data_IF_636672709565
#
_entry.id   IF_636672709565
#
_cell.length_a   1.000
_cell.length_b   1.000
_cell.length_c   1.000
_cell.angle_alpha   90.00
_cell.angle_beta   90.00
_cell.angle_gamma   90.00
#
_symmetry.space_group_name_H-M   'P 1'
#
loop_
_entity.id
_entity.type
_entity.pdbx_description
1 polymer ?
#
# COMPACT_ATOMS: atom_id res chain seq x y z
N UNK A 1 14.24 3.23 21.50
CA UNK A 1 13.09 3.58 20.52
C UNK A 1 13.78 4.89 20.62
N UNK A 2 14.12 5.25 19.16
CA UNK A 2 14.81 6.54 19.11
C UNK A 2 13.82 8.07 19.08
N UNK A 3 13.81 9.14 20.54
CA UNK A 3 12.85 9.84 20.67
C UNK A 3 12.31 10.58 19.24
N UNK A 4 13.02 10.71 18.22
CA UNK A 4 13.10 11.76 17.32
C UNK A 4 12.03 11.21 15.91
N UNK A 5 11.12 10.13 16.08
CA UNK A 5 10.41 9.53 15.11
C UNK A 5 9.11 9.60 15.83
N UNK A 6 8.07 10.37 14.73
CA UNK A 6 7.10 10.40 14.98
C UNK A 6 6.12 9.83 14.66
N UNK A 7 6.28 9.45 13.09
CA UNK A 7 4.95 8.82 11.96
C UNK A 7 6.36 7.97 11.43
N UNK A 8 5.85 6.48 10.58
CA UNK A 8 6.66 6.00 9.69
C UNK A 8 5.13 6.06 8.58
N UNK A 9 6.52 6.20 7.25
CA UNK A 9 4.95 6.79 5.86
C UNK A 9 5.04 5.56 5.29
N UNK A 10 6.78 5.40 4.98
CA UNK A 10 7.09 4.12 4.26
C UNK A 10 8.17 2.90 4.69
N UNK A 11 7.86 1.40 4.30
CA UNK A 11 8.95 1.19 4.72
C UNK A 11 9.28 0.02 3.44
N UNK A 12 10.14 -0.22 3.35
CA UNK A 12 11.10 -1.09 2.80
C UNK A 12 12.22 -1.69 2.92
N UNK A 13 12.75 -2.84 2.35
CA UNK A 13 13.42 -4.35 2.97
C UNK A 13 14.45 -3.58 3.98
N UNK A 14 15.24 -2.23 3.24
CA UNK A 14 16.33 -2.19 4.08
C UNK A 14 16.28 -0.47 4.94
N UNK A 15 14.82 0.17 5.03
CA UNK A 15 14.94 1.41 5.39
C UNK A 15 13.62 1.82 6.09
N UNK A 16 13.47 2.60 6.43
CA UNK A 16 11.94 3.79 6.68
C UNK A 16 12.28 4.89 6.45
N UNK A 17 10.91 5.43 5.93
CA UNK A 17 10.75 6.80 5.82
C UNK A 17 9.81 7.16 6.87
N UNK A 18 10.53 8.13 7.44
CA UNK A 18 9.63 8.56 8.81
C UNK A 18 9.54 9.88 8.79
N UNK A 19 8.45 10.74 9.84
CA UNK A 19 8.41 11.81 10.24
C UNK A 19 9.14 11.68 11.37
N UNK A 20 10.02 13.35 11.50
CA UNK A 20 10.81 13.56 12.81
C UNK A 20 10.56 14.47 13.64
N UNK A 21 10.60 14.85 14.64
CA UNK A 21 10.34 15.64 15.51
C UNK A 21 10.48 16.97 15.22
N UNK A 22 10.98 17.19 14.05
CA UNK A 22 11.25 18.72 13.74
C UNK A 22 9.75 18.69 12.25
N UNK A 23 9.45 17.91 12.39
CA UNK A 23 8.31 17.85 11.34
C UNK A 23 8.45 17.49 9.71
N UNK A 24 9.95 17.19 9.74
CA UNK A 24 10.52 16.80 8.29
C UNK A 24 10.68 15.45 8.45
N UNK A 25 10.77 15.17 7.02
CA UNK A 25 10.95 13.62 6.25
C UNK A 25 12.63 13.52 6.96
N UNK A 26 12.59 12.22 7.42
CA UNK A 26 14.19 11.36 7.49
C UNK A 26 14.09 10.02 6.87
N UNK A 27 15.01 9.73 6.45
CA UNK A 27 15.46 7.98 6.60
C UNK A 27 16.34 7.11 7.98
N UNK A 28 15.64 6.10 8.08
CA UNK A 28 16.38 5.42 9.06
C UNK A 28 16.60 4.02 9.48
N UNK A 29 17.56 3.28 9.37
CA UNK A 29 17.58 1.95 9.32
C UNK A 29 16.52 1.17 10.55
N UNK A 30 16.24 0.09 10.63
CA UNK A 30 15.56 -0.33 11.73
C UNK A 30 15.64 -0.37 12.96
N UNK A 31 16.71 0.73 13.32
CA UNK A 31 17.16 0.44 14.83
C UNK A 31 16.93 1.75 14.86
N UNK A 32 16.53 2.24 13.91
CA UNK A 32 16.39 4.18 14.08
C UNK A 32 17.62 4.80 14.49
N UNK A 33 18.56 4.34 13.86
CA UNK A 33 19.26 5.02 13.52
C UNK A 33 19.53 6.35 12.34
N UNK A 34 19.72 7.38 12.27
CA UNK A 34 19.50 8.10 11.30
C UNK A 34 20.69 8.16 9.87
N UNK A 35 19.71 7.70 8.74
CA UNK A 35 20.28 7.67 7.38
C UNK A 35 20.67 8.95 6.86
N UNK A 36 19.53 9.78 7.00
CA UNK A 36 19.39 11.06 6.14
C UNK A 36 17.94 11.92 7.07
N UNK A 37 18.42 12.76 6.78
CA UNK A 37 17.74 14.16 7.53
C UNK A 37 17.15 14.74 6.56
N UNK A 38 16.12 15.29 6.09
CA UNK A 38 15.44 16.37 4.80
C UNK A 38 15.08 17.59 5.78
N UNK A 39 15.10 18.76 4.61
CA UNK A 39 14.44 20.14 5.11
C UNK A 39 13.09 19.71 4.07
N UNK A 40 12.34 18.80 4.02
CA UNK A 40 11.29 18.75 3.44
C UNK A 40 10.04 18.32 4.52
N UNK A 41 9.36 19.32 4.69
CA UNK A 41 7.90 18.97 5.48
C UNK A 41 6.87 17.70 5.11
N UNK A 42 6.48 17.11 5.89
CA UNK A 42 5.97 15.89 6.02
C UNK A 42 3.96 17.01 6.19
N UNK A 43 3.56 16.43 5.58
CA UNK A 43 2.07 16.75 5.36
C UNK A 43 1.31 15.59 4.99
N UNK A 44 -0.27 15.07 5.72
CA UNK A 44 -0.80 14.08 5.98
C UNK A 44 -0.94 13.76 4.92
N UNK A 45 -1.27 14.34 3.32
CA UNK A 45 -2.12 13.78 2.14
C UNK A 45 -0.99 13.69 1.29
N UNK A 46 0.48 13.75 2.02
CA UNK A 46 1.57 13.19 1.21
C UNK A 46 1.68 12.16 0.82
N UNK A 47 1.68 11.54 -0.67
CA UNK A 47 2.36 10.22 -1.19
C UNK A 47 3.64 10.04 -1.19
N UNK A 48 3.89 8.94 -0.30
CA UNK A 48 5.46 8.72 -0.24
C UNK A 48 5.68 7.24 -0.76
N UNK A 49 7.06 7.62 -0.93
CA UNK A 49 8.01 6.51 -1.61
C UNK A 49 9.10 6.29 -1.38
N UNK A 50 10.08 5.17 -0.74
CA UNK A 50 11.53 4.97 -0.64
C UNK A 50 12.44 4.15 -1.93
N UNK A 51 13.34 4.24 -2.22
CA UNK A 51 14.15 3.20 -3.34
C UNK A 51 14.92 2.46 -2.05
N UNK A 52 14.89 1.30 -2.69
CA UNK A 52 15.09 0.06 -2.14
C UNK A 52 16.57 0.07 -0.99
N UNK A 53 17.69 0.93 -1.87
CA UNK A 53 18.85 1.07 -0.60
C UNK A 53 18.85 2.14 -0.04
N UNK A 54 17.66 2.93 0.09
CA UNK A 54 17.38 4.63 0.52
C UNK A 54 18.14 5.53 0.17
N UNK A 55 18.65 5.22 -1.20
CA UNK A 55 19.61 6.05 -1.78
C UNK A 55 18.45 7.49 -2.46
N UNK A 56 16.75 7.16 -2.64
CA UNK A 56 16.44 8.16 -3.15
C UNK A 56 15.01 8.40 -2.49
N UNK A 57 14.41 9.29 -1.61
CA UNK A 57 13.00 9.53 -1.85
C UNK A 57 12.09 10.43 -2.43
N UNK A 58 11.03 9.99 -2.62
CA UNK A 58 10.11 10.62 -3.32
C UNK A 58 8.45 11.10 -2.28
N UNK A 59 8.20 12.50 -2.70
CA UNK A 59 7.22 13.17 -2.14
C UNK A 59 6.37 13.53 -3.28
N UNK A 60 5.24 13.13 -3.14
CA UNK A 60 4.31 13.14 -4.37
C UNK A 60 3.17 14.28 -3.46
N UNK A 61 2.53 15.03 -4.24
CA UNK A 61 2.13 16.32 -3.26
C UNK A 61 0.70 17.12 -4.70
N UNK A 62 -0.22 17.03 -5.19
CA UNK A 62 -0.78 17.62 -5.71
C UNK A 62 -0.52 16.92 -7.17
N UNK A 63 0.24 17.80 -7.79
CA UNK A 63 0.72 17.70 -9.05
C UNK A 63 1.65 17.80 -9.20
N UNK A 64 3.13 17.86 -8.10
CA UNK A 64 3.90 17.65 -7.73
C UNK A 64 5.09 16.72 -7.34
N UNK A 65 6.28 16.37 -7.63
CA UNK A 65 6.99 15.16 -7.26
C UNK A 65 8.08 15.70 -6.78
N UNK A 66 8.23 15.99 -5.96
CA UNK A 66 10.05 16.13 -5.45
C UNK A 66 10.78 14.64 -4.79
N UNK A 67 11.71 14.59 -5.89
CA UNK A 67 12.40 13.04 -5.52
C UNK A 67 13.90 13.74 -4.86
N UNK A 68 14.59 13.51 -3.80
CA UNK A 68 15.42 13.63 -3.43
C UNK A 68 16.57 12.53 -3.10
N UNK A 69 17.93 12.89 -3.70
CA UNK A 69 19.06 11.58 -3.65
C UNK A 69 19.68 12.07 -2.09
N UNK A 70 20.00 11.22 -1.02
CA UNK A 70 20.40 11.20 0.27
C UNK A 70 21.96 11.28 0.14
N UNK A 71 22.05 11.26 -1.18
CA UNK A 71 23.37 10.98 -0.59
C UNK A 71 24.22 12.37 -0.99
N UNK A 72 24.11 13.32 -1.92
CA UNK A 72 24.00 14.44 -2.28
C UNK A 72 23.49 15.81 -2.10
N UNK A 73 21.68 15.48 -1.27
CA UNK A 73 20.88 16.32 -0.86
C UNK A 73 20.36 17.34 -2.00
N UNK A 74 20.42 16.48 -3.24
CA UNK A 74 20.28 17.03 -4.87
C UNK A 74 18.27 16.64 -4.57
N UNK A 75 17.44 18.07 -4.88
CA UNK A 75 16.04 17.86 -5.00
C UNK A 75 16.20 17.92 -6.55
N UNK A 76 15.21 16.66 -6.90
CA UNK A 76 14.72 16.78 -8.58
C UNK A 76 12.97 16.98 -8.24
N UNK A 77 12.49 18.30 -8.72
CA UNK A 77 11.21 18.60 -9.09
C UNK A 77 10.41 18.18 -10.33
N UNK A 78 9.52 17.70 -10.44
CA UNK A 78 8.64 16.66 -11.75
C UNK A 78 7.63 17.35 -11.40
N UNK A 79 7.01 18.28 -12.34
CA UNK A 79 5.97 18.89 -12.68
C UNK A 79 4.79 18.25 -13.59
N UNK A 80 3.49 17.91 -13.00
CA UNK A 80 2.72 16.93 -14.20
C UNK A 80 1.64 17.82 -14.38
N UNK A 81 0.47 17.84 -15.67
CA UNK A 81 -0.64 18.18 -15.60
C UNK A 81 -1.88 18.23 -14.51
N UNK A 82 -2.07 17.03 -14.51
CA UNK A 82 -2.93 16.31 -13.34
C UNK A 82 -2.71 16.54 -12.09
N UNK A 83 -3.67 15.79 -11.16
CA UNK A 83 -3.21 15.13 -9.58
C UNK A 83 -2.43 13.27 -9.77
N UNK A 84 -1.26 13.77 -8.52
CA UNK A 84 -0.89 12.41 -8.60
C UNK A 84 -1.81 11.23 -7.89
N UNK A 85 -2.25 10.22 -8.16
CA UNK A 85 -2.60 9.26 -7.45
C UNK A 85 -1.92 8.39 -6.42
N UNK A 86 -0.59 8.11 -7.58
CA UNK A 86 -0.25 7.25 -6.17
C UNK A 86 1.59 7.32 -6.97
N UNK A 87 2.65 6.99 -6.04
CA UNK A 87 3.94 7.09 -6.90
C UNK A 87 4.55 5.78 -5.54
N UNK A 88 5.87 5.11 -6.56
CA UNK A 88 6.56 4.48 -5.91
C UNK A 88 7.61 4.19 -6.83
N UNK A 89 8.85 3.38 -6.10
CA UNK A 89 10.16 3.27 -6.49
C UNK A 89 10.38 1.73 -7.27
N UNK A 90 10.42 1.91 -8.77
CA UNK A 90 10.22 0.62 -9.40
C UNK A 90 11.93 -0.10 -8.93
N UNK A 91 12.75 0.89 -9.21
CA UNK A 91 14.18 0.66 -8.69
C UNK A 91 15.10 1.63 -8.21
N UNK A 92 16.41 2.35 -8.25
CA UNK A 92 16.97 3.35 -7.30
C UNK A 92 17.29 4.34 -8.82
N UNK A 93 16.35 4.39 -9.81
CA UNK A 93 16.39 5.00 -11.13
C UNK A 93 15.29 5.13 -11.47
N UNK A 94 14.08 4.15 -10.92
CA UNK A 94 13.37 4.49 -12.10
C UNK A 94 11.76 4.50 -11.03
N UNK A 95 10.84 5.66 -11.04
CA UNK A 95 9.83 5.80 -10.09
C UNK A 95 8.51 5.56 -11.67
N UNK A 96 7.57 4.53 -10.85
CA UNK A 96 6.23 4.67 -11.06
C UNK A 96 5.39 5.55 -10.54
N UNK A 97 4.38 6.38 -11.50
CA UNK A 97 3.47 7.13 -10.71
C UNK A 97 2.12 6.99 -11.31
N UNK A 98 0.87 7.16 -10.92
CA UNK A 98 0.12 7.46 -12.21
C UNK A 98 -0.46 8.66 -11.91
N UNK A 99 -1.41 9.64 -12.77
CA UNK A 99 -2.16 11.00 -12.71
C UNK A 99 -3.49 10.30 -13.33
N UNK A 100 -4.21 11.16 -11.77
CA UNK A 100 -5.60 11.26 -12.01
C UNK A 100 -6.20 12.49 -12.86
N UNK A 101 -6.99 11.81 -13.87
CA UNK A 101 -7.94 13.33 -14.32
C UNK A 101 -9.39 12.84 -14.50
N UNK A 102 -10.27 13.54 -14.38
CA UNK A 102 -12.06 13.57 -13.97
C UNK A 102 -12.06 13.66 -15.83
N UNK A 103 -13.28 12.16 -16.49
CA UNK A 103 -13.61 12.53 -17.12
C UNK A 103 -15.21 12.90 -17.65
N UNK A 104 -15.76 12.73 -16.46
CA UNK A 104 -17.52 12.71 -16.55
C UNK A 104 -17.34 13.02 -14.61
N UNK A 105 -18.73 12.96 -14.54
CA UNK A 105 -19.24 13.02 -12.82
C UNK A 105 -19.23 11.90 -12.24
N UNK A 106 -18.65 10.69 -13.06
CA UNK A 106 -18.83 9.32 -12.76
C UNK A 106 -17.65 8.98 -13.24
N UNK A 107 -16.84 9.07 -14.30
CA UNK A 107 -15.91 7.98 -14.42
C UNK A 107 -14.00 9.10 -14.33
N UNK A 108 -13.10 8.45 -13.86
CA UNK A 108 -11.50 8.97 -13.72
C UNK A 108 -11.03 7.86 -15.15
N UNK A 109 -10.09 8.89 -15.34
CA UNK A 109 -8.91 7.97 -16.30
C UNK A 109 -7.64 8.57 -15.15
N UNK A 110 -6.69 6.96 -15.07
CA UNK A 110 -5.87 6.45 -14.52
C UNK A 110 -4.31 6.60 -15.47
N UNK A 111 -3.67 7.20 -15.70
CA UNK A 111 -2.62 7.20 -16.54
C UNK A 111 -1.69 7.03 -16.01
N UNK A 112 -0.59 5.49 -16.46
CA UNK A 112 0.63 5.13 -15.87
C UNK A 112 1.36 5.67 -16.53
N UNK A 113 2.44 5.62 -15.47
CA UNK A 113 3.65 6.34 -16.03
C UNK A 113 5.21 5.89 -15.48
N UNK A 114 6.08 5.65 -16.09
CA UNK A 114 7.60 5.51 -15.04
C UNK A 114 8.13 6.80 -16.12
N UNK A 115 9.13 7.19 -14.44
CA UNK A 115 10.03 8.22 -14.84
C UNK A 115 11.06 7.22 -14.44
N UNK A 116 12.54 7.65 -15.67
CA UNK A 116 13.64 7.49 -15.76
C UNK A 116 14.09 9.06 -15.02
N UNK A 117 14.99 8.72 -13.90
CA UNK A 117 15.53 9.97 -13.36
C UNK A 117 16.64 10.05 -13.93
N UNK A 118 17.62 9.14 -14.46
CA UNK A 118 19.02 9.52 -15.04
C UNK A 118 18.94 10.17 -16.29
N UNK A 119 17.76 9.96 -17.01
CA UNK A 119 17.05 10.47 -18.00
C UNK A 119 16.30 11.77 -18.07
N UNK A 120 15.37 11.90 -17.09
CA UNK A 120 15.20 12.75 -16.51
C UNK A 120 13.06 12.95 -18.18
N UNK A 121 13.22 11.61 -18.28
CA UNK A 121 12.40 10.78 -19.26
C UNK A 121 11.00 10.22 -18.98
N UNK A 122 10.22 10.43 -19.43
CA UNK A 122 8.46 9.81 -18.80
C UNK A 122 8.56 8.88 -19.99
N UNK A 123 8.00 7.72 -19.69
CA UNK A 123 7.66 6.49 -20.41
C UNK A 123 6.39 6.84 -19.90
N UNK A 124 4.97 6.32 -20.92
CA UNK A 124 4.01 6.18 -20.72
C UNK A 124 3.54 4.76 -21.03
N UNK A 125 3.18 4.05 -19.97
CA UNK A 125 3.02 2.63 -20.07
C UNK A 125 1.55 2.29 -20.12
N UNK A 126 0.45 3.33 -19.58
CA UNK A 126 -0.80 2.41 -19.81
C UNK A 126 -2.60 3.43 -19.38
N UNK A 127 -3.31 3.52 -19.65
CA UNK A 127 -4.66 3.75 -19.02
C UNK A 127 -5.44 3.18 -18.50
N UNK A 128 -6.01 3.75 -17.49
CA UNK A 128 -7.38 2.85 -16.88
C UNK A 128 -8.36 3.88 -16.68
N UNK A 129 -9.43 3.25 -17.50
CA UNK A 129 -10.39 4.05 -17.31
C UNK A 129 -11.89 3.17 -16.22
N UNK A 130 -11.83 3.85 -15.09
CA UNK A 130 -12.73 3.26 -14.35
C UNK A 130 -13.83 5.01 -13.74
N UNK A 131 -14.53 3.97 -12.70
CA UNK A 131 -15.23 4.68 -11.80
C UNK A 131 -14.20 5.24 -10.23
N UNK A 132 -13.58 4.48 -9.90
CA UNK A 132 -12.80 4.26 -8.75
C UNK A 132 -11.71 3.62 -9.09
N UNK A 133 -10.53 3.77 -8.75
CA UNK A 133 -9.24 2.87 -8.41
C UNK A 133 -9.10 2.96 -7.04
N UNK A 134 -9.30 1.92 -6.70
CA UNK A 134 -9.03 1.42 -5.13
C UNK A 134 -7.66 0.37 -4.80
N UNK A 135 -7.46 0.01 -3.53
CA UNK A 135 -6.61 -0.47 -2.83
C UNK A 135 -5.20 -1.05 -3.96
N UNK A 136 -4.60 -0.25 -3.69
CA UNK A 136 -3.58 -0.40 -4.98
C UNK A 136 -2.03 -1.14 -4.30
N UNK A 137 -1.31 -1.97 -4.69
CA UNK A 137 -0.02 -2.30 -4.40
C UNK A 137 1.21 -1.67 -5.72
N UNK A 138 2.16 -1.64 -5.40
CA UNK A 138 3.09 -1.49 -6.25
C UNK A 138 4.42 -1.98 -5.77
N UNK A 139 5.01 -2.66 -6.69
CA UNK A 139 6.38 -2.98 -6.32
C UNK A 139 8.04 -2.74 -7.41
N UNK A 140 8.51 -3.41 -7.51
CA UNK A 140 9.79 -3.23 -8.65
C UNK A 140 9.10 -4.48 -9.78
N UNK A 141 8.11 -4.92 -10.12
CA UNK A 141 8.18 -5.58 -11.00
C UNK A 141 6.19 -5.31 -11.73
N UNK A 142 5.30 -5.16 -10.80
CA UNK A 142 4.14 -4.03 -11.34
C UNK A 142 3.69 -3.25 -10.60
N UNK A 143 2.32 -2.57 -10.99
CA UNK A 143 1.56 -1.85 -10.00
C UNK A 143 0.13 -3.01 -9.95
N UNK A 144 -0.56 -2.91 -9.35
CA UNK A 144 -2.04 -3.97 -9.09
C UNK A 144 -2.77 -2.87 -8.83
N UNK A 145 -3.87 -3.37 -8.30
CA UNK A 145 -5.24 -2.28 -8.24
C UNK A 145 -6.65 -2.93 -8.11
N UNK A 146 -7.29 -2.74 -7.91
CA UNK A 146 -8.75 -2.89 -7.32
C UNK A 146 -9.68 -1.45 -8.66
N UNK A 147 -10.05 -1.94 -9.84
CA UNK A 147 -10.74 -1.10 -10.46
C UNK A 147 -12.14 -1.14 -10.74
N UNK A 148 -13.01 -0.30 -9.90
CA UNK A 148 -14.59 -0.22 -9.86
C UNK A 148 -15.11 0.32 -11.12
N UNK A 149 -15.86 -0.74 -11.23
CA UNK A 149 -16.62 0.59 -12.68
C UNK A 149 -17.94 -0.02 -11.87
N UNK A 150 -19.11 0.59 -13.21
CA UNK A 150 -20.28 0.71 -12.23
C UNK A 150 -21.40 -0.67 -12.54
N UNK A 151 -20.48 -2.24 -13.18
CA UNK A 151 -20.97 -3.16 -13.56
C UNK A 151 -20.54 -4.52 -13.16
N UNK A 152 -19.08 -3.81 -12.73
CA UNK A 152 -18.11 -4.83 -11.85
C UNK A 152 -16.82 -4.73 -10.87
N UNK A 153 -16.53 -5.40 -10.77
CA UNK A 153 -14.97 -5.15 -9.95
C UNK A 153 -13.52 -6.01 -10.50
N UNK A 154 -12.93 -5.06 -11.00
CA UNK A 154 -11.93 -6.15 -11.61
C UNK A 154 -10.58 -5.95 -11.19
N UNK A 155 -9.30 -6.74 -10.77
CA UNK A 155 -8.50 -6.53 -10.33
C UNK A 155 -7.27 -6.37 -11.69
N UNK A 156 -6.43 -5.03 -11.60
CA UNK A 156 -5.92 -4.49 -12.07
C UNK A 156 -4.65 -4.57 -12.43
N UNK A 157 -3.86 -5.98 -12.97
CA UNK A 157 -2.19 -5.45 -13.21
C UNK A 157 -1.29 -5.04 -14.12
N UNK A 158 -0.54 -4.11 -14.52
CA UNK A 158 0.22 -3.68 -14.80
C UNK A 158 1.72 -4.15 -14.45
N UNK A 159 2.29 -4.68 -15.58
CA UNK A 159 3.43 -5.34 -15.27
C UNK A 159 4.53 -4.14 -15.91
N UNK A 160 5.45 -4.05 -15.55
CA UNK A 160 6.66 -2.69 -15.98
C UNK A 160 7.23 -3.38 -17.23
N UNK A 161 7.48 -4.50 -17.56
CA UNK A 161 7.87 -5.10 -19.15
C UNK A 161 6.88 -4.75 -19.96
N UNK A 162 5.43 -4.34 -19.64
CA UNK A 162 4.48 -3.75 -20.65
C UNK A 162 3.21 -4.67 -20.79
N UNK A 163 3.46 -6.15 -20.22
CA UNK A 163 1.79 -7.16 -20.05
C UNK A 163 1.29 -6.27 -19.11
N UNK A 164 -0.38 -6.65 -19.63
CA UNK A 164 -1.61 -6.17 -18.81
C UNK A 164 -2.66 -7.24 -18.73
N UNK A 165 -2.52 -7.76 -17.00
CA UNK A 165 -3.82 -8.66 -17.19
C UNK A 165 -4.73 -7.72 -15.92
N UNK A 166 -5.97 -8.36 -16.67
CA UNK A 166 -7.59 -8.45 -15.94
C UNK A 166 -8.14 -9.77 -15.17
N UNK A 167 -8.91 -9.34 -14.12
CA UNK A 167 -8.96 -10.63 -13.40
C UNK A 167 -10.65 -9.95 -13.06
N UNK A 168 -11.63 -10.27 -13.30
CA UNK A 168 -13.00 -10.26 -12.49
C UNK A 168 -12.63 -10.94 -10.93
N UNK A 169 -13.34 -9.53 -10.27
CA UNK A 169 -13.13 -9.87 -9.17
C UNK A 169 -14.12 -10.82 -8.27
N UNK A 170 -15.87 -9.93 -8.89
CA UNK A 170 -16.93 -10.67 -8.75
C UNK A 170 -17.05 -12.37 -8.72
N UNK A 171 -16.18 -13.20 -9.58
CA UNK A 171 -16.07 -14.04 -9.92
C UNK A 171 -15.47 -14.93 -9.10
N UNK A 172 -14.45 -14.63 -8.22
CA UNK A 172 -13.60 -14.88 -7.36
C UNK A 172 -13.67 -15.01 -5.56
N UNK A 173 -14.69 -14.02 -5.38
CA UNK A 173 -15.30 -13.55 -4.21
C UNK A 173 -16.90 -12.90 -4.49
N UNK A 174 -17.27 -13.73 -3.64
CA UNK A 174 -19.04 -13.61 -3.08
C UNK A 174 -19.17 -12.48 -2.41
N UNK A 175 -20.22 -11.25 -2.77
CA UNK A 175 -20.41 -10.33 -1.92
C UNK A 175 -19.29 -9.33 -1.42
N UNK A 176 -18.33 -9.18 -2.48
CA UNK A 176 -17.27 -8.38 -2.19
C UNK A 176 -17.42 -6.91 -1.56
N UNK A 177 -16.58 -6.43 -0.80
CA UNK A 177 -16.88 -5.15 -0.25
C UNK A 177 -15.81 -4.28 -0.82
N UNK A 178 -16.04 -2.97 -1.52
CA UNK A 178 -15.18 -2.17 -2.07
C UNK A 178 -14.00 -1.61 -1.11
N UNK A 179 -12.64 -1.42 -1.54
CA UNK A 179 -11.60 -0.44 -0.82
C UNK A 179 -11.35 -1.46 0.24
N UNK A 180 -11.42 -2.76 0.44
CA UNK A 180 -11.01 -3.57 0.95
C UNK A 180 -10.11 -4.75 0.44
N UNK A 181 -8.55 -4.70 -0.01
CA UNK A 181 -8.10 -5.49 -0.67
C UNK A 181 -6.41 -4.97 0.00
N UNK A 182 -6.01 -5.98 0.34
CA UNK A 182 -4.68 -6.15 0.74
C UNK A 182 -3.87 -6.84 -0.20
N UNK A 183 -3.46 -6.65 -1.13
CA UNK A 183 -1.96 -7.22 -2.25
C UNK A 183 -1.22 -7.52 -0.92
N UNK A 184 -0.84 -8.82 -1.55
CA UNK A 184 0.14 -10.06 -1.46
C UNK A 184 1.93 -9.40 -2.41
N UNK A 185 2.52 -10.06 -2.57
CA UNK A 185 3.77 -10.16 -3.38
C UNK A 185 3.21 -10.51 -4.99
N UNK A 186 3.77 -9.64 -5.79
CA UNK A 186 3.41 -9.33 -7.00
C UNK A 186 2.18 -9.22 -7.65
N UNK A 187 1.52 -8.59 -6.82
CA UNK A 187 -0.26 -8.23 -7.11
C UNK A 187 -0.40 -9.33 -7.20
N UNK A 188 -0.37 -10.74 -7.29
CA UNK A 188 -0.90 -11.75 -7.63
C UNK A 188 -2.03 -12.32 -6.47
N UNK A 189 -1.51 -12.20 -5.69
CA UNK A 189 -2.24 -12.90 -4.09
C UNK A 189 -2.70 -11.68 -3.48
N UNK A 190 -3.83 -11.68 -2.83
CA UNK A 190 -4.50 -10.63 -1.89
C UNK A 190 -5.03 -11.22 -1.06
N UNK A 191 -5.55 -10.18 0.38
CA UNK A 191 -6.81 -10.55 1.00
C UNK A 191 -7.78 -9.75 0.36
N UNK A 192 -9.05 -10.15 0.62
CA UNK A 192 -10.44 -9.32 0.63
C UNK A 192 -11.29 -9.22 1.33
N UNK A 193 -12.49 -8.33 1.56
CA UNK A 193 -13.66 -8.48 2.85
C UNK A 193 -14.59 -9.14 1.90
N UNK A 194 -15.39 -9.88 2.29
CA UNK A 194 -16.46 -10.18 1.81
C UNK A 194 -17.99 -10.02 2.73
N UNK A 195 -18.93 -9.56 2.61
CA UNK A 195 -20.16 -9.67 3.52
C UNK A 195 -21.17 -10.19 3.23
N UNK A 196 -21.48 -11.01 3.05
CA UNK A 196 -23.36 -11.31 3.29
C UNK A 196 -24.21 -10.86 4.24
N UNK A 197 -25.35 -10.27 3.55
CA UNK A 197 -25.94 -9.09 4.52
C UNK A 197 -26.77 -9.55 5.09
N UNK A 198 -27.56 -11.20 5.18
CA UNK A 198 -27.85 -11.86 5.94
C UNK A 198 -27.48 -12.34 7.52
N UNK A 199 -26.44 -12.53 7.60
CA UNK A 199 -25.46 -12.69 8.67
C UNK A 199 -24.73 -11.58 9.18
N UNK A 200 -24.94 -11.49 10.62
CA UNK A 200 -23.58 -10.34 11.00
C UNK A 200 -22.33 -10.72 10.80
N UNK A 201 -21.57 -11.44 10.11
CA UNK A 201 -20.54 -11.64 9.58
C UNK A 201 -19.73 -11.16 8.31
N UNK A 202 -18.66 -10.58 8.52
CA UNK A 202 -17.64 -10.54 7.32
C UNK A 202 -16.78 -11.46 7.16
N UNK A 203 -16.61 -11.80 6.08
CA UNK A 203 -15.34 -13.06 5.70
C UNK A 203 -13.92 -12.24 5.05
N UNK A 204 -12.83 -13.01 5.73
CA UNK A 204 -11.80 -12.57 4.95
C UNK A 204 -11.43 -13.42 3.74
N UNK A 205 -11.24 -13.09 2.57
CA UNK A 205 -10.83 -14.27 1.38
C UNK A 205 -9.41 -13.91 1.08
N UNK A 206 -8.91 -15.43 1.48
CA UNK A 206 -7.29 -15.26 0.37
C UNK A 206 -7.81 -15.39 -1.03
N UNK A 207 -7.48 -14.79 -2.13
CA UNK A 207 -6.92 -14.80 -3.75
C UNK A 207 -6.37 -15.14 -3.86
N UNK A 208 -5.69 -16.14 -4.76
CA UNK A 208 -4.74 -16.35 -6.01
C UNK A 208 -5.04 -16.50 -6.99
N UNK A 209 -5.08 -15.13 -7.46
CA UNK A 209 -5.46 -15.06 -9.53
C UNK A 209 -4.25 -15.63 -10.14
N UNK A 210 -3.55 -15.96 -10.18
CA UNK A 210 -2.87 -17.45 -11.11
C UNK A 210 -3.47 -18.71 -11.14
N UNK A 211 -4.23 -18.93 -9.97
CA UNK A 211 -4.41 -20.46 -9.75
C UNK A 211 -6.29 -20.46 -9.91
N UNK A 212 -6.59 -18.56 -9.80
CA UNK A 212 -7.90 -18.63 -10.54
C UNK A 212 -8.96 -19.46 -9.01
N UNK A 213 -8.43 -19.20 -7.80
CA UNK A 213 -8.95 -19.80 -6.48
C UNK A 213 -9.08 -18.66 -5.59
N UNK A 214 -9.87 -19.05 -4.21
CA UNK A 214 -10.20 -17.89 -3.14
C UNK A 214 -10.88 -19.01 -2.15
N UNK A 215 -10.24 -18.57 -1.02
CA UNK A 215 -10.75 -19.66 0.20
C UNK A 215 -10.89 -18.90 1.35
N UNK A 216 -11.87 -19.10 1.89
CA UNK A 216 -11.71 -18.21 3.22
C UNK A 216 -10.84 -18.80 4.01
N UNK A 217 -10.46 -17.93 4.85
CA UNK A 217 -9.31 -18.01 5.90
C UNK A 217 -10.06 -17.69 7.21
N UNK A 218 -11.32 -16.76 7.45
CA UNK A 218 -11.69 -16.36 8.55
C UNK A 218 -13.17 -16.06 8.74
N UNK A 219 -13.01 -15.97 9.89
CA UNK A 219 -15.17 -14.90 9.96
C UNK A 219 -14.69 -14.55 11.03
N UNK A 220 -15.09 -13.04 10.68
CA UNK A 220 -15.32 -12.09 11.46
C UNK A 220 -16.83 -11.38 12.32
N UNK A 221 -16.38 -11.11 13.61
CA UNK A 221 -18.55 -10.31 13.74
C UNK A 221 -17.96 -9.00 13.59
N UNK A 222 -19.39 -8.58 12.85
CA UNK A 222 -19.29 -7.46 12.62
C UNK A 222 -19.03 -5.99 13.42
N UNK A 223 -19.55 -6.73 14.57
CA UNK A 223 -18.89 -5.73 15.74
C UNK A 223 -17.85 -6.02 16.06
N UNK A 224 -16.95 -6.52 16.22
CA UNK A 224 -15.21 -6.54 16.30
C UNK A 224 -14.75 -5.15 14.99
N UNK A 225 -15.59 -5.07 14.28
CA UNK A 225 -15.33 -4.40 13.29
C UNK A 225 -15.99 -2.86 13.33
N UNK A 226 -16.96 -2.84 14.00
CA UNK A 226 -17.66 -1.51 13.80
C UNK A 226 -16.99 0.14 14.07
N UNK A 227 -16.78 0.63 13.33
CA UNK A 227 -15.94 2.13 13.58
C UNK A 227 -14.87 2.13 12.48
N UNK A 228 -14.39 0.74 12.77
CA UNK A 228 -13.35 0.87 11.59
C UNK A 228 -13.90 1.23 10.10
N UNK A 229 -12.80 2.14 9.17
CA UNK A 229 -12.64 2.35 8.50
C UNK A 229 -12.17 0.71 7.37
N UNK A 230 -12.86 0.42 6.54
CA UNK A 230 -12.95 -0.99 6.08
C UNK A 230 -11.20 -0.64 5.20
N UNK A 231 -10.54 0.22 4.79
CA UNK A 231 -9.18 0.44 4.15
C UNK A 231 -8.31 -0.51 5.81
N UNK A 232 -8.21 -0.43 6.83
CA UNK A 232 -7.74 -0.95 8.42
C UNK A 232 -7.91 -1.62 8.90
N UNK A 233 -8.62 -2.60 8.10
CA UNK A 233 -9.35 -4.31 8.13
C UNK A 233 -8.51 -5.26 7.84
N UNK A 234 -7.33 -5.51 6.85
CA UNK A 234 -6.80 -6.62 6.60
C UNK A 234 -5.63 -6.11 5.76
N UNK A 235 -4.52 -7.09 6.31
CA UNK A 235 -3.31 -6.31 6.14
C UNK A 235 -2.40 -7.90 5.41
N UNK A 236 -1.92 -7.73 4.29
CA UNK A 236 -1.23 -9.32 3.86
C UNK A 236 0.13 -8.73 4.14
N UNK A 237 0.78 -10.17 5.07
CA UNK A 237 2.19 -9.41 5.40
C UNK A 237 2.98 -9.75 4.55
N UNK A 238 2.89 -11.09 4.45
CA UNK A 238 3.63 -12.18 3.38
C UNK A 238 2.70 -13.57 3.30
N UNK A 239 3.76 -14.46 2.39
CA UNK A 239 3.45 -15.39 2.33
C UNK A 239 2.93 -16.81 3.59
N UNK A 240 3.26 -16.41 4.17
CA UNK A 240 2.80 -17.00 5.97
C UNK A 240 1.89 -16.22 6.47
N UNK A 241 1.71 -14.82 6.95
CA UNK A 241 0.94 -14.25 7.79
C UNK A 241 0.49 -12.83 7.19
N UNK A 242 -0.85 -13.28 7.62
CA UNK A 242 -1.59 -12.06 7.68
C UNK A 242 -2.00 -11.27 8.56
N UNK A 243 -2.67 -10.01 8.89
CA UNK A 243 -3.15 -9.35 9.96
C UNK A 243 -4.44 -8.82 10.12
N UNK A 244 -5.06 -8.47 10.70
CA UNK A 244 -6.56 -8.09 11.02
C UNK A 244 -6.76 -7.13 12.03
N UNK A 245 -7.14 -5.98 11.84
CA UNK A 245 -7.15 -5.01 13.07
C UNK A 245 -9.12 -5.09 13.43
N UNK A 246 -9.24 -5.33 14.46
CA UNK A 246 -10.14 -5.20 15.52
C UNK A 246 -10.38 -3.67 16.29
N UNK A 247 -11.51 -3.36 16.43
CA UNK A 247 -11.79 -1.98 17.37
C UNK A 247 -10.96 -2.08 18.17
N UNK A 248 -10.51 -3.23 19.46
CA UNK A 248 -9.13 -2.76 20.28
C UNK A 248 -8.03 -3.52 20.04
N UNK A 249 -7.98 -4.09 19.07
CA UNK A 249 -6.37 -4.91 18.99
C UNK A 249 -5.96 -5.35 17.27
N UNK A 250 -4.53 -5.76 17.10
CA UNK A 250 -4.42 -6.12 15.93
C UNK A 250 -4.07 -7.56 16.21
N UNK A 251 -4.90 -8.51 15.63
CA UNK A 251 -4.11 -9.94 15.41
C UNK A 251 -3.39 -10.01 14.37
N UNK A 252 -2.83 -11.35 14.37
CA UNK A 252 -1.49 -11.58 13.47
C UNK A 252 -1.96 -13.21 13.09
N UNK A 253 -2.41 -13.56 11.99
CA UNK A 253 -2.65 -15.10 11.75
C UNK A 253 -1.53 -15.72 10.56
N UNK A 254 -1.30 -16.93 11.03
CA UNK A 254 -0.72 -17.76 10.04
C UNK A 254 -1.56 -18.39 9.18
N UNK A 255 -1.30 -18.29 7.69
CA UNK A 255 -1.87 -18.78 6.91
C UNK A 255 -2.73 -20.24 6.33
N UNK A 256 -1.75 -20.72 6.93
CA UNK A 256 -1.93 -22.41 7.17
C UNK A 256 -2.82 -23.22 7.89
N UNK A 257 -3.00 -23.02 9.58
CA UNK A 257 -3.76 -22.78 10.40
C UNK A 257 -5.20 -22.12 10.76
N UNK A 258 -4.84 -20.85 10.02
CA UNK A 258 -5.65 -19.71 10.58
C UNK A 258 -5.85 -19.55 11.52
N UNK A 259 -5.05 -20.06 12.74
CA UNK A 259 -5.11 -19.68 13.76
C UNK A 259 -4.47 -18.51 14.52
N UNK A 260 -4.62 -17.47 15.17
CA UNK A 260 -4.19 -16.18 15.81
C UNK A 260 -2.83 -16.47 16.38
N UNK A 261 -1.44 -16.17 15.88
CA UNK A 261 -0.45 -16.17 16.56
C UNK A 261 -0.24 -15.11 17.49
N UNK A 262 -0.64 -13.85 17.47
CA UNK A 262 -0.36 -12.88 18.61
C UNK A 262 -1.29 -11.86 18.39
N UNK A 263 -1.63 -11.51 19.64
CA UNK A 263 -2.95 -10.53 19.49
C UNK A 263 -2.18 -8.98 20.32
N UNK A 264 -2.32 -8.01 19.65
CA UNK A 264 -1.35 -6.57 20.17
C UNK A 264 -2.77 -5.62 20.35
N UNK A 265 -2.99 -5.27 21.88
CA UNK A 265 -4.14 -4.74 21.98
C UNK A 265 -3.82 -3.45 21.86
N UNK A 266 -4.50 -2.44 21.12
CA UNK A 266 -4.55 -1.29 20.52
C UNK A 266 -6.20 -0.58 20.19
N UNK A 267 -6.50 0.58 20.70
CA UNK A 267 -8.39 0.86 20.31
C UNK A 267 -7.17 1.91 19.10
N UNK A 268 -6.20 2.19 18.89
CA UNK A 268 -5.47 3.37 17.82
C UNK A 268 -6.25 2.72 16.24
N UNK A 269 -7.14 3.33 15.87
CA UNK A 269 -7.51 3.16 14.19
C UNK A 269 -6.47 3.21 13.13
N UNK A 270 -5.64 4.35 13.09
CA UNK A 270 -4.66 4.16 12.74
C UNK A 270 -3.08 3.53 12.30
N UNK A 271 -3.23 2.45 12.76
CA UNK A 271 -1.82 1.77 13.31
C UNK A 271 -2.23 0.56 12.22
N UNK A 272 -1.12 0.81 11.48
CA UNK A 272 -1.27 0.07 10.41
C UNK A 272 0.16 -1.41 10.56
N UNK A 273 0.06 -2.56 10.87
CA UNK A 273 0.98 -3.65 10.72
C UNK A 273 1.77 -3.41 9.50
N UNK A 274 3.45 -4.06 9.53
CA UNK A 274 4.10 -3.83 8.03
C UNK A 274 4.90 -4.92 9.18
N UNK A 275 5.13 -6.10 8.26
CA UNK A 275 6.35 -7.28 8.45
C UNK A 275 7.69 -7.37 8.37
N UNK A 276 8.53 -6.78 9.13
CA UNK A 276 9.94 -6.95 8.57
C UNK A 276 10.68 -7.75 9.48
N UNK A 277 11.91 -8.24 8.50
CA UNK A 277 13.08 -9.48 9.30
C UNK A 277 12.19 -10.90 9.48
N UNK A 278 10.66 -11.02 8.55
CA UNK A 278 10.29 -12.31 8.87
C UNK A 278 9.42 -12.88 10.30
N UNK A 279 9.69 -11.91 11.25
CA UNK A 279 10.04 -12.27 12.80
C UNK A 279 9.19 -10.73 13.49
N UNK A 280 9.09 -9.85 13.32
CA UNK A 280 8.95 -8.65 13.60
C UNK A 280 8.09 -7.74 13.13
N UNK A 281 6.57 -7.68 13.82
CA UNK A 281 5.76 -6.72 13.05
C UNK A 281 6.04 -5.55 13.86
N UNK A 282 6.01 -4.27 12.87
CA UNK A 282 6.65 -3.19 12.78
C UNK A 282 5.11 -2.25 12.87
N UNK A 283 4.83 -1.19 13.44
CA UNK A 283 3.17 -0.38 13.56
C UNK A 283 3.85 0.99 13.38
N UNK A 284 2.48 1.35 12.68
CA UNK A 284 3.32 3.06 11.55
C UNK A 284 3.67 3.72 13.06
N UNK A 285 3.56 3.37 14.26
CA UNK A 285 3.86 4.36 15.26
C UNK A 285 5.15 4.22 15.93
N UNK A 286 5.70 3.44 14.84
CA UNK A 286 7.39 2.66 15.49
C UNK A 286 7.22 1.61 16.57
N UNK A 287 6.28 1.33 16.77
CA UNK A 287 5.76 -0.12 18.28
C UNK A 287 6.72 -1.05 17.07
N UNK A 288 7.37 -1.78 17.56
CA UNK A 288 7.81 -3.22 17.84
C UNK A 288 7.17 -4.38 17.76
N UNK A 289 6.73 -5.38 17.63
CA UNK A 289 6.44 -6.34 18.58
C UNK A 289 6.82 -7.59 17.64
N UNK A 290 6.96 -8.33 18.70
CA UNK A 290 8.13 -9.69 17.97
C UNK A 290 7.16 -10.99 18.04
N UNK A 291 6.60 -11.52 16.88
CA UNK A 291 6.28 -12.18 16.45
C UNK A 291 6.38 -14.03 16.85
#
# INVERSE_FOLDING_TARGET
MNKNITDIRCVNDDCLLCKNSKGNYCITDFDYNDLFDSNVSVLNDDICSVSRGGNYFAVARNKNITVIDTKINQKVEIQLDNDIYTVCFVNDSSLFYSEMSNIDDINSNYALYIYDLKLSQRKFLNKIKCVSLNDFYCNQDCFAAVCETLTKNEIFVQKFNGDTLKYSLDKLVPAYLSNTVSFGDNGKKFLCLSRKSIFKKTYVYYVDIEQGKSNKVLSLNNRDLSGLPKWYVIYFLNETYFAVKLNDRICVYDFSSCEPLISYPTADISLQPTLINNSNLLLSNGTLVQL
#
